data_IF_002522888107
#
_entry.id   IF_002522888107
#
_cell.length_a   1.000
_cell.length_b   1.000
_cell.length_c   1.000
_cell.angle_alpha   90.00
_cell.angle_beta   90.00
_cell.angle_gamma   90.00
#
_symmetry.space_group_name_H-M   'P 1'
#
loop_
_entity.id
_entity.type
_entity.pdbx_description
1 polymer ?
#
# COMPACT_ATOMS: atom_id res chain seq x y z
N UNK A 1 -3.38 8.40 20.46
CA UNK A 1 -2.25 7.92 18.92
C UNK A 1 -3.37 7.10 18.48
N UNK A 2 -3.34 7.18 16.92
CA UNK A 2 -3.72 5.96 16.06
C UNK A 2 -2.57 5.07 16.11
N UNK A 3 -3.18 3.81 16.29
CA UNK A 3 -1.79 2.90 16.44
C UNK A 3 -1.92 2.62 14.83
N UNK A 4 -0.32 2.68 14.67
CA UNK A 4 0.25 2.48 13.43
C UNK A 4 0.07 1.10 12.65
N UNK A 5 -0.35 0.54 11.55
CA UNK A 5 -0.38 -0.35 10.83
C UNK A 5 0.88 -1.29 10.85
N UNK A 6 0.82 -2.53 11.31
CA UNK A 6 2.25 -2.92 11.30
C UNK A 6 2.72 -3.53 10.34
N UNK A 7 3.87 -3.83 9.22
CA UNK A 7 4.71 -3.88 8.04
C UNK A 7 4.44 -5.54 7.71
N UNK A 8 4.29 -6.27 8.74
CA UNK A 8 3.93 -7.47 8.24
C UNK A 8 2.42 -7.71 8.20
N UNK A 9 1.44 -7.06 8.90
CA UNK A 9 0.01 -7.04 8.25
C UNK A 9 0.18 -6.19 6.90
N UNK A 10 0.59 -5.13 6.77
CA UNK A 10 0.62 -4.51 5.57
C UNK A 10 1.16 -5.48 4.38
N UNK A 11 1.87 -5.78 4.39
CA UNK A 11 2.48 -7.46 3.35
C UNK A 11 1.81 -8.19 2.97
N UNK A 12 0.81 -8.88 4.45
CA UNK A 12 -0.19 -9.86 4.43
C UNK A 12 -1.60 -9.63 3.72
N UNK A 13 -1.96 -8.03 3.81
CA UNK A 13 -2.99 -7.20 2.67
C UNK A 13 -2.81 -6.99 1.05
N UNK A 14 -1.53 -7.05 1.71
CA UNK A 14 -0.55 -6.48 -0.39
C UNK A 14 -0.64 -7.77 -1.40
N UNK A 15 0.18 -8.75 -0.11
CA UNK A 15 0.56 -10.38 -0.87
C UNK A 15 -1.11 -11.43 -1.44
N UNK A 16 -2.30 -10.51 -1.05
CA UNK A 16 -2.88 -11.64 -0.82
C UNK A 16 -4.27 -10.50 -1.94
N UNK A 17 -3.45 -9.73 -2.83
CA UNK A 17 -4.19 -8.93 -3.74
C UNK A 17 -3.94 -8.96 -4.68
N UNK A 18 -4.81 -9.52 -5.98
CA UNK A 18 -4.41 -9.12 -7.49
C UNK A 18 -4.71 -7.80 -7.72
N UNK A 19 -3.93 -6.98 -8.47
CA UNK A 19 -3.70 -5.78 -9.01
C UNK A 19 -3.42 -6.38 -10.56
N UNK A 20 -4.30 -5.61 -11.07
CA UNK A 20 -4.49 -5.55 -12.83
C UNK A 20 -2.15 -5.96 -13.09
N UNK A 21 -2.31 -5.98 -14.26
CA UNK A 21 -1.00 -6.02 -14.94
C UNK A 21 -0.42 -4.87 -15.30
N UNK A 22 -1.52 -3.22 -15.32
CA UNK A 22 -1.23 -2.42 -15.74
C UNK A 22 -0.07 -1.60 -14.39
N UNK A 23 -0.77 -2.34 -12.99
CA UNK A 23 -0.53 -1.86 -12.14
C UNK A 23 0.96 -2.52 -11.41
N UNK A 24 2.17 -2.03 -10.66
CA UNK A 24 2.24 -2.74 -9.36
C UNK A 24 2.10 -1.93 -7.94
N UNK A 25 3.05 -3.03 -7.16
CA UNK A 25 2.49 -2.66 -5.64
C UNK A 25 3.77 -2.69 -4.82
N UNK A 26 4.49 -1.93 -4.31
CA UNK A 26 5.22 -1.76 -3.58
C UNK A 26 5.02 -1.62 -1.94
N UNK A 27 5.70 -2.30 -0.98
CA UNK A 27 5.86 -2.04 0.38
C UNK A 27 7.46 -1.79 1.24
N UNK A 28 7.65 -0.59 1.25
CA UNK A 28 8.67 -0.19 1.87
C UNK A 28 8.99 -0.09 3.51
N UNK A 29 9.58 -0.33 3.93
CA UNK A 29 9.48 -0.24 5.20
C UNK A 29 10.31 1.00 5.90
N UNK A 30 10.06 1.87 7.07
CA UNK A 30 10.32 3.01 7.19
C UNK A 30 10.88 2.68 9.00
N UNK A 31 11.28 3.68 9.18
CA UNK A 31 11.63 3.77 10.94
C UNK A 31 10.68 3.47 11.69
N UNK A 32 10.85 2.94 12.93
CA UNK A 32 9.99 2.99 14.11
C UNK A 32 8.62 1.62 13.69
N UNK A 33 8.67 0.93 12.65
CA UNK A 33 8.42 -0.07 12.32
C UNK A 33 7.25 0.38 11.39
N UNK A 34 7.03 1.42 10.92
CA UNK A 34 6.20 2.28 10.08
C UNK A 34 6.67 0.93 8.61
N UNK A 35 5.45 1.52 7.69
CA UNK A 35 6.02 1.45 5.86
C UNK A 35 5.14 2.18 5.24
N UNK A 36 5.38 2.39 3.99
CA UNK A 36 5.45 3.34 2.91
C UNK A 36 5.25 2.17 1.88
N UNK A 37 3.43 2.58 1.72
CA UNK A 37 2.70 1.55 0.60
C UNK A 37 2.83 2.59 -0.65
N UNK A 38 3.37 2.22 -1.98
CA UNK A 38 3.29 2.71 -3.55
C UNK A 38 2.29 1.73 -4.15
N UNK A 39 1.53 2.49 -5.20
CA UNK A 39 0.89 1.52 -6.20
C UNK A 39 0.99 2.67 -7.57
N UNK A 40 2.13 2.06 -8.51
CA UNK A 40 2.66 2.87 -10.08
C UNK A 40 1.90 2.17 -10.57
N UNK A 41 2.17 2.63 -11.71
CA UNK A 41 1.64 2.06 -13.45
C UNK A 41 2.52 1.86 -14.00
N UNK A 42 2.80 0.37 -14.32
CA UNK A 42 4.09 0.35 -15.36
C UNK A 42 4.26 0.59 -16.70
N UNK A 43 3.35 0.88 -17.62
CA UNK A 43 3.53 1.09 -18.39
C UNK A 43 4.35 2.98 -18.85
N UNK A 44 3.81 3.77 -17.76
CA UNK A 44 4.43 4.86 -17.90
C UNK A 44 5.59 5.20 -16.60
N UNK A 45 5.19 4.73 -15.46
CA UNK A 45 6.06 4.68 -13.99
C UNK A 45 5.42 5.18 -13.31
N UNK A 46 4.04 6.20 -13.61
CA UNK A 46 3.46 6.91 -12.70
C UNK A 46 3.36 6.49 -11.07
N UNK A 47 3.21 7.35 -10.52
CA UNK A 47 2.87 7.07 -9.11
C UNK A 47 1.50 7.50 -9.06
N UNK A 48 0.85 6.26 -8.67
CA UNK A 48 -0.96 6.38 -8.70
C UNK A 48 -1.36 6.70 -6.87
N UNK A 49 -1.10 6.19 -6.37
CA UNK A 49 -1.06 6.24 -5.24
C UNK A 49 0.08 5.99 -4.08
N UNK A 50 0.24 6.80 -2.89
CA UNK A 50 1.18 6.44 -1.65
C UNK A 50 0.64 6.77 -0.57
N UNK A 51 0.99 6.40 0.69
CA UNK A 51 0.31 6.46 2.02
C UNK A 51 1.42 5.39 3.09
N UNK A 52 1.76 6.02 3.85
CA UNK A 52 2.60 5.69 5.28
C UNK A 52 1.33 4.98 6.40
N UNK A 53 1.84 4.03 6.92
CA UNK A 53 1.13 3.07 7.96
C UNK A 53 0.57 3.30 9.08
N UNK A 54 1.61 4.51 9.36
CA UNK A 54 0.80 5.59 10.79
C UNK A 54 -0.25 6.64 10.19
N UNK A 55 -0.64 6.82 8.82
CA UNK A 55 -1.58 8.26 8.81
C UNK A 55 -2.94 7.44 8.78
N UNK A 56 -3.61 8.11 8.79
CA UNK A 56 -5.01 7.90 9.60
C UNK A 56 -5.65 7.22 8.09
N UNK A 57 -6.80 6.13 8.63
CA UNK A 57 -7.19 5.34 7.51
C UNK A 57 -6.51 4.37 6.74
N UNK A 58 -5.33 4.42 7.23
CA UNK A 58 -4.24 3.83 6.20
C UNK A 58 -4.93 2.69 5.64
N UNK A 59 -5.21 1.54 6.62
CA UNK A 59 -5.76 0.18 6.22
C UNK A 59 -7.17 0.41 5.01
N UNK A 60 -8.07 0.86 5.56
CA UNK A 60 -8.89 1.08 4.37
C UNK A 60 -9.13 1.90 3.56
N UNK A 61 -8.10 2.76 3.29
CA UNK A 61 -7.71 3.22 2.08
C UNK A 61 -6.64 2.23 0.97
N UNK A 62 -6.09 1.53 1.76
CA UNK A 62 -5.03 0.79 0.74
C UNK A 62 -6.29 -0.55 0.55
N UNK A 63 -6.79 -0.73 1.33
CA UNK A 63 -7.90 -1.77 0.40
C UNK A 63 -8.62 -1.24 -0.53
N UNK A 64 -9.62 0.10 -0.32
CA UNK A 64 -9.98 0.30 -1.58
C UNK A 64 -8.88 0.74 -2.74
N UNK A 65 -8.25 0.63 -2.50
CA UNK A 65 -7.28 1.03 -3.53
C UNK A 65 -6.45 -0.07 -4.19
N UNK A 66 -6.04 -1.52 -3.46
CA UNK A 66 -6.69 -2.30 -4.31
C UNK A 66 -7.35 -2.77 -5.20
N UNK A 67 -8.84 -3.09 -4.27
CA UNK A 67 -9.96 -3.30 -4.95
C UNK A 67 -10.33 -2.47 -6.32
N UNK A 68 -10.17 -1.21 -6.16
CA UNK A 68 -9.90 -0.69 -7.65
C UNK A 68 -9.14 -0.51 -8.33
N UNK A 69 -8.06 -1.26 -8.27
CA UNK A 69 -6.63 -1.39 -8.88
C UNK A 69 -6.63 -3.10 -9.03
N UNK A 70 -7.87 -4.00 -8.72
CA UNK A 70 -7.72 -5.33 -8.99
C UNK A 70 -8.11 -5.64 -10.74
#
# INVERSE_FOLDING_TARGET
MQEQVPIEKVKSIVNGAHLKTQYSISVNAEAYGACCVEIRNVEFGNLVWRKRSFEPDFENELHRKLNQHS
#
